data_IF_689185771538
#
_entry.id   IF_689185771538
#
_cell.length_a   1.000
_cell.length_b   1.000
_cell.length_c   1.000
_cell.angle_alpha   90.00
_cell.angle_beta   90.00
_cell.angle_gamma   90.00
#
_symmetry.space_group_name_H-M   'P 1'
#
loop_
_entity.id
_entity.type
_entity.pdbx_description
1 polymer ?
#
# COMPACT_ATOMS: atom_id res chain seq x y z
N UNK A 1 -20.93 5.30 29.20
CA UNK A 1 -19.41 6.02 28.82
C UNK A 1 -18.77 5.01 28.25
N UNK A 2 -18.77 3.73 28.65
CA UNK A 2 -17.52 2.60 27.17
C UNK A 2 -17.99 2.46 26.33
N UNK A 3 -18.80 3.18 25.49
CA UNK A 3 -19.37 2.46 24.12
C UNK A 3 -18.12 3.54 23.27
N UNK A 4 -17.87 4.44 24.03
CA UNK A 4 -16.69 5.19 22.66
C UNK A 4 -15.58 4.82 22.56
N UNK A 5 -15.08 3.98 23.29
CA UNK A 5 -13.64 3.72 23.29
C UNK A 5 -13.39 2.34 22.43
N UNK A 6 -14.55 1.85 22.29
CA UNK A 6 -14.21 0.46 21.58
C UNK A 6 -14.89 0.90 20.12
N UNK A 7 -15.57 1.58 19.22
CA UNK A 7 -15.62 2.10 18.50
C UNK A 7 -14.67 2.77 17.89
N UNK A 8 -13.76 3.32 18.33
CA UNK A 8 -12.25 4.20 17.98
C UNK A 8 -11.47 2.81 17.25
N UNK A 9 -11.32 1.52 17.88
CA UNK A 9 -10.52 0.16 18.08
C UNK A 9 -10.83 -0.04 16.82
N UNK A 10 -12.22 -1.07 16.50
CA UNK A 10 -12.55 -1.10 15.68
C UNK A 10 -12.13 -0.48 14.15
N UNK A 11 -12.65 0.68 14.46
CA UNK A 11 -12.35 1.52 13.04
C UNK A 11 -10.52 1.56 12.49
N UNK A 12 -9.96 1.57 13.67
CA UNK A 12 -8.45 1.46 13.62
C UNK A 12 -8.20 0.04 12.96
N UNK A 13 -8.81 -1.19 13.43
CA UNK A 13 -8.51 -2.85 12.89
C UNK A 13 -8.80 -2.77 11.80
N UNK A 14 -10.12 -1.78 11.38
CA UNK A 14 -10.38 -1.76 9.86
C UNK A 14 -9.91 -1.44 8.94
N UNK A 15 -9.11 -0.43 9.03
CA UNK A 15 -8.08 0.57 8.29
C UNK A 15 -6.57 0.10 8.11
N UNK A 16 -6.42 -0.66 9.16
CA UNK A 16 -5.28 -1.38 9.11
C UNK A 16 -5.56 -2.72 8.01
N UNK A 17 -6.64 -3.74 8.47
CA UNK A 17 -6.82 -4.47 7.58
C UNK A 17 -6.23 -4.43 5.85
N UNK A 18 -7.53 -3.20 5.62
CA UNK A 18 -7.78 -2.73 4.39
C UNK A 18 -6.44 -2.33 3.53
N UNK A 19 -5.50 -1.78 4.53
CA UNK A 19 -4.54 -1.17 3.93
C UNK A 19 -3.17 -2.45 4.01
N UNK A 20 -3.01 -3.43 4.85
CA UNK A 20 -2.69 -4.70 4.21
C UNK A 20 -2.96 -5.31 3.45
N UNK A 21 -4.77 -5.34 3.07
CA UNK A 21 -5.18 -5.90 1.87
C UNK A 21 -4.48 -5.41 0.42
N UNK A 22 -4.78 -4.30 0.53
CA UNK A 22 -4.28 -3.33 -0.44
C UNK A 22 -2.45 -3.34 -0.75
N UNK A 23 -1.91 -3.61 0.43
CA UNK A 23 -0.54 -4.01 0.23
C UNK A 23 -0.21 -5.64 -0.84
N UNK A 24 -0.92 -6.55 -0.83
CA UNK A 24 -1.38 -7.95 -0.95
C UNK A 24 -0.92 -8.53 0.39
N UNK A 25 -0.59 -8.50 1.41
CA UNK A 25 -0.31 -8.77 2.46
C UNK A 25 -1.34 -10.06 2.78
N UNK A 26 -1.10 -10.89 2.85
CA UNK A 26 -2.20 -12.37 3.48
C UNK A 26 -2.41 -12.13 4.58
N UNK A 27 -1.46 -11.63 5.39
CA UNK A 27 -1.46 -11.52 7.22
C UNK A 27 -3.30 -10.30 7.97
N UNK A 28 -3.57 -11.36 8.47
CA UNK A 28 -5.27 -10.51 8.97
C UNK A 28 -4.78 -9.04 9.88
N UNK A 29 -5.42 -8.32 10.26
CA UNK A 29 -4.95 -7.54 11.35
C UNK A 29 -4.36 -7.65 12.70
N UNK A 30 -5.46 -8.68 12.92
CA UNK A 30 -5.21 -9.34 14.08
C UNK A 30 -3.63 -10.15 14.31
N UNK A 31 -3.04 -10.57 13.43
CA UNK A 31 -2.18 -11.32 13.09
C UNK A 31 -0.79 -10.09 13.06
N UNK A 32 -1.25 -9.29 11.95
CA UNK A 32 0.06 -8.07 12.35
C UNK A 32 -0.14 -7.36 13.98
N UNK A 33 -0.88 -7.09 14.42
CA UNK A 33 -0.79 -6.26 15.63
C UNK A 33 -0.27 -7.38 16.61
N UNK A 34 -0.36 -8.26 16.38
CA UNK A 34 -0.04 -9.72 17.67
C UNK A 34 1.72 -9.63 17.05
N UNK A 35 1.82 -9.36 16.43
CA UNK A 35 3.15 -9.33 15.67
C UNK A 35 3.95 -7.87 16.03
N UNK A 36 3.47 -6.68 15.68
CA UNK A 36 3.90 -5.52 16.37
C UNK A 36 3.98 -5.28 17.55
N UNK A 37 2.99 -6.29 18.72
CA UNK A 37 2.91 -6.15 20.00
C UNK A 37 4.21 -6.50 20.88
N UNK A 38 4.81 -8.25 20.09
CA UNK A 38 5.35 -8.94 19.89
C UNK A 38 7.12 -8.62 20.11
N UNK A 39 7.13 -7.29 18.65
CA UNK A 39 8.56 -6.81 18.02
C UNK A 39 9.05 -5.41 19.03
N UNK A 40 7.69 -5.07 19.65
CA UNK A 40 7.83 -3.48 20.56
C UNK A 40 7.66 -3.94 21.85
N UNK A 41 7.82 -5.11 22.40
CA UNK A 41 8.28 -6.45 23.51
C UNK A 41 9.08 -6.49 23.70
N UNK A 42 10.08 -7.14 22.90
CA UNK A 42 11.35 -6.65 22.49
C UNK A 42 12.51 -5.23 22.62
N UNK A 43 11.83 -4.64 21.74
CA UNK A 43 12.17 -3.56 22.14
C UNK A 43 12.59 -2.92 23.92
N UNK A 44 11.16 -2.97 24.41
CA UNK A 44 10.94 -2.97 25.64
C UNK A 44 12.25 -3.65 26.29
N UNK A 45 12.60 -5.26 26.56
CA UNK A 45 13.18 -5.74 27.01
C UNK A 45 15.20 -4.92 27.10
N UNK A 46 15.17 -4.75 25.18
CA UNK A 46 15.90 -4.70 24.70
C UNK A 46 16.81 -3.30 25.02
N UNK A 47 15.96 -2.53 25.28
CA UNK A 47 16.08 -0.50 26.10
C UNK A 47 16.26 -1.04 27.42
N UNK A 48 15.67 -1.51 28.23
CA UNK A 48 15.69 -1.88 29.55
C UNK A 48 16.73 -2.81 30.33
N UNK A 49 17.13 -3.41 29.50
CA UNK A 49 18.51 -4.29 29.89
C UNK A 49 19.33 -3.32 29.58
N UNK A 50 19.30 -2.68 28.53
CA UNK A 50 20.55 -1.59 28.26
C UNK A 50 20.76 -0.55 29.41
N UNK A 51 19.51 -0.08 29.74
CA UNK A 51 19.52 0.89 30.91
C UNK A 51 20.28 0.75 32.35
N UNK A 52 20.01 -0.64 32.40
CA UNK A 52 20.52 -1.72 33.50
C UNK A 52 22.11 -1.68 33.75
N UNK A 53 22.57 -1.70 32.19
CA UNK A 53 24.09 -1.69 32.27
C UNK A 53 24.58 -0.36 32.37
N UNK A 54 23.83 0.47 32.36
CA UNK A 54 24.76 2.18 32.34
C UNK A 54 24.18 3.06 33.26
N UNK A 55 23.13 2.50 34.10
CA UNK A 55 22.07 3.87 35.12
C UNK A 55 21.83 2.59 36.25
N UNK A 56 21.76 3.40 37.90
CA UNK A 56 21.24 3.05 38.91
C UNK A 56 19.53 3.00 39.29
N UNK A 57 19.08 3.70 38.09
CA UNK A 57 17.68 4.18 38.42
C UNK A 57 16.87 2.92 37.89
N UNK A 58 16.52 1.95 38.39
CA UNK A 58 15.31 0.75 38.32
C UNK A 58 14.17 1.67 37.48
N UNK A 59 13.79 2.78 38.41
CA UNK A 59 12.31 2.90 38.14
C UNK A 59 12.21 3.69 36.71
N UNK A 60 13.34 4.73 36.57
CA UNK A 60 14.27 5.30 35.54
C UNK A 60 13.81 4.84 34.26
N UNK A 61 14.24 3.03 34.63
CA UNK A 61 14.60 2.33 32.96
C UNK A 61 13.75 1.90 32.64
N UNK A 62 12.90 1.38 33.78
CA UNK A 62 11.32 0.61 33.19
C UNK A 62 10.34 2.03 32.45
N UNK A 63 10.42 3.36 33.10
CA UNK A 63 9.78 4.18 32.40
C UNK A 63 10.29 4.73 30.78
N UNK A 64 11.92 4.42 30.79
CA UNK A 64 12.43 5.08 29.63
C UNK A 64 12.25 3.70 28.49
N UNK A 65 11.88 2.59 28.95
CA UNK A 65 11.62 1.47 27.97
C UNK A 65 10.39 1.37 27.69
N UNK A 66 9.28 1.17 28.74
CA UNK A 66 7.99 1.92 28.23
C UNK A 66 7.49 2.59 27.38
N UNK A 67 8.15 3.69 27.10
CA UNK A 67 8.03 5.43 26.34
C UNK A 67 8.93 4.76 24.95
N UNK A 68 9.58 3.67 24.80
CA UNK A 68 10.62 2.97 23.29
C UNK A 68 9.62 2.35 23.34
N UNK A 69 8.81 1.40 23.60
CA UNK A 69 8.21 0.56 23.39
C UNK A 69 6.43 0.80 22.51
N UNK A 70 6.11 1.56 23.38
CA UNK A 70 5.15 2.46 23.18
C UNK A 70 5.44 3.20 21.72
N UNK A 71 6.83 4.08 21.61
CA UNK A 71 7.37 4.78 20.35
C UNK A 71 7.01 3.59 18.95
N UNK A 72 7.51 2.55 18.90
CA UNK A 72 8.14 1.56 18.40
C UNK A 72 6.57 0.91 17.88
N UNK A 73 5.85 0.50 19.11
CA UNK A 73 4.21 0.08 18.74
C UNK A 73 3.62 0.89 17.47
N UNK A 74 3.49 2.49 17.90
CA UNK A 74 3.03 3.58 17.25
C UNK A 74 3.74 3.39 15.67
N UNK A 75 4.82 3.51 15.44
CA UNK A 75 5.78 3.39 14.42
C UNK A 75 5.01 2.47 13.98
N UNK A 76 4.81 0.50 14.36
CA UNK A 76 5.08 -0.71 13.11
C UNK A 76 3.74 -0.48 12.74
N UNK A 77 2.77 0.25 13.76
CA UNK A 77 0.89 0.55 13.34
C UNK A 77 1.13 1.57 12.20
N UNK A 78 1.97 2.57 11.97
CA UNK A 78 1.88 2.98 11.15
C UNK A 78 2.06 3.10 9.72
N UNK A 79 3.29 1.93 9.74
CA UNK A 79 4.25 1.41 8.74
C UNK A 79 2.97 1.06 7.59
N UNK A 80 2.06 0.54 7.26
CA UNK A 80 1.65 -0.28 6.53
C UNK A 80 0.82 1.28 5.45
N UNK A 81 0.25 2.14 6.13
CA UNK A 81 -0.11 3.56 5.82
C UNK A 81 0.97 4.16 5.12
N UNK A 82 2.05 4.39 5.42
CA UNK A 82 2.97 4.86 4.82
C UNK A 82 3.78 4.87 3.68
N UNK A 83 3.56 2.63 3.94
CA UNK A 83 4.18 2.38 2.30
C UNK A 83 2.86 2.67 1.32
N UNK A 84 2.04 2.65 1.97
CA UNK A 84 0.77 2.53 0.94
C UNK A 84 1.07 4.22 -0.05
N UNK A 85 1.30 5.57 0.83
CA UNK A 85 1.32 6.50 0.70
C UNK A 85 2.94 6.53 -0.06
N UNK A 86 3.62 5.71 -0.22
CA UNK A 86 4.97 5.70 -1.23
C UNK A 86 5.02 4.85 -2.13
N UNK A 87 4.15 4.25 -2.45
CA UNK A 87 4.28 3.63 -3.45
C UNK A 87 3.09 4.76 -4.59
N UNK A 88 1.95 4.99 -3.88
CA UNK A 88 1.38 5.97 -4.38
C UNK A 88 1.95 7.12 -5.06
N UNK A 89 3.14 7.24 -4.47
CA UNK A 89 4.12 8.80 -5.03
C UNK A 89 4.76 8.07 -6.09
N UNK A 90 5.27 7.30 -5.66
CA UNK A 90 6.10 6.14 -7.15
C UNK A 90 5.17 6.40 -8.39
N UNK A 91 4.43 5.71 -8.49
CA UNK A 91 3.05 5.59 -9.43
C UNK A 91 2.93 6.93 -10.04
N UNK A 92 2.68 8.12 -9.07
CA UNK A 92 2.27 9.30 -9.53
C UNK A 92 2.89 10.00 -10.31
N UNK A 93 4.56 9.67 -10.09
CA UNK A 93 5.93 10.03 -10.58
C UNK A 93 5.93 9.33 -11.94
N UNK A 94 5.83 8.22 -12.53
CA UNK A 94 5.77 7.40 -13.89
C UNK A 94 4.66 7.38 -14.47
N UNK A 95 3.49 7.92 -13.68
CA UNK A 95 2.17 8.19 -14.42
C UNK A 95 1.93 8.98 -15.59
N UNK A 96 2.67 10.20 -15.90
CA UNK A 96 2.76 10.63 -17.01
C UNK A 96 3.53 10.31 -18.09
N UNK A 97 4.43 9.81 -17.97
CA UNK A 97 5.19 9.22 -18.90
C UNK A 97 4.76 8.31 -20.11
N UNK A 98 3.99 7.11 -18.81
CA UNK A 98 3.27 6.13 -19.07
C UNK A 98 2.63 6.52 -19.89
N UNK A 99 1.39 7.61 -19.54
CA UNK A 99 0.04 8.35 -20.51
C UNK A 99 0.60 8.75 -21.79
N UNK A 100 1.82 9.41 -21.93
CA UNK A 100 2.41 9.93 -22.51
C UNK A 100 2.72 8.78 -24.08
N UNK A 101 3.46 7.77 -23.14
CA UNK A 101 3.99 6.92 -24.51
C UNK A 101 2.68 6.28 -24.80
N UNK A 102 1.35 5.82 -24.21
CA UNK A 102 0.41 5.30 -24.52
C UNK A 102 -0.13 6.12 -25.80
N UNK A 103 0.07 7.27 -25.25
CA UNK A 103 -0.71 8.20 -26.01
C UNK A 103 -0.11 8.27 -28.04
N UNK A 104 1.23 8.39 -27.62
CA UNK A 104 2.08 8.30 -28.85
C UNK A 104 1.90 7.31 -29.49
N UNK A 105 1.53 5.86 -28.88
CA UNK A 105 1.02 4.71 -29.62
C UNK A 105 -0.03 4.33 -30.07
N UNK A 106 -1.09 5.24 -29.38
CA UNK A 106 -2.25 5.31 -29.85
C UNK A 106 -2.60 6.02 -31.27
N UNK A 107 -1.95 7.20 -31.19
CA UNK A 107 -1.87 8.29 -32.34
C UNK A 107 -1.22 7.78 -33.60
N UNK A 108 0.07 7.01 -33.08
CA UNK A 108 0.37 6.03 -34.78
C UNK A 108 -0.40 4.33 -34.77
N UNK A 109 -1.45 4.61 -34.19
CA UNK A 109 -2.99 3.59 -34.78
C UNK A 109 -2.23 2.49 -34.56
N UNK A 110 -1.54 2.30 -33.15
CA UNK A 110 -1.33 0.95 -32.63
C UNK A 110 -2.66 0.65 -31.72
N UNK A 111 -3.22 -0.71 -31.52
CA UNK A 111 -4.06 -1.34 -30.90
C UNK A 111 -4.36 -1.07 -29.53
N UNK A 112 -5.26 -0.54 -29.02
CA UNK A 112 -5.10 0.01 -27.48
C UNK A 112 -4.39 -1.60 -26.37
N UNK A 113 -4.90 -2.55 -26.71
CA UNK A 113 -3.96 -3.61 -25.64
C UNK A 113 -2.55 -3.69 -25.96
N UNK A 114 -2.10 -3.61 -27.77
CA UNK A 114 -0.81 -3.84 -27.46
C UNK A 114 0.08 -2.24 -27.18
N UNK A 115 -0.83 -1.31 -27.25
CA UNK A 115 -0.42 -0.17 -26.68
C UNK A 115 -0.09 -0.06 -25.05
N UNK A 116 -0.79 -1.09 -24.28
CA UNK A 116 -0.56 -0.73 -23.01
C UNK A 116 0.31 -1.81 -22.83
N UNK A 117 0.72 -2.90 -23.78
CA UNK A 117 1.78 -4.26 -23.50
C UNK A 117 3.18 -3.22 -23.51
N UNK A 118 3.06 -2.01 -24.53
CA UNK A 118 4.41 -1.50 -24.88
C UNK A 118 4.64 -0.41 -23.73
N UNK A 119 3.08 0.09 -23.20
CA UNK A 119 3.50 1.18 -21.67
C UNK A 119 4.01 -0.06 -20.16
N UNK A 120 3.37 -1.25 -20.85
CA UNK A 120 3.75 -2.63 -19.62
C UNK A 120 6.06 -2.92 -19.60
N UNK A 121 5.75 -2.97 -20.64
CA UNK A 121 7.35 -3.03 -21.31
C UNK A 121 8.56 -1.51 -20.12
N UNK A 122 7.93 -0.94 -19.52
CA UNK A 122 8.90 0.10 -19.44
C UNK A 122 9.01 -0.21 -17.57
N UNK A 123 10.18 0.06 -17.00
CA UNK A 123 10.56 -0.23 -15.78
C UNK A 123 9.29 0.98 -14.67
N UNK A 124 8.92 0.50 -13.69
CA UNK A 124 8.11 1.40 -12.84
C UNK A 124 6.82 0.74 -12.18
N UNK A 125 6.53 1.28 -11.05
CA UNK A 125 5.10 0.42 -10.56
C UNK A 125 3.66 0.76 -11.37
N UNK A 126 3.99 1.58 -12.27
CA UNK A 126 2.29 1.94 -13.00
C UNK A 126 2.51 0.85 -13.90
N UNK A 127 3.72 0.67 -14.61
CA UNK A 127 3.46 -0.38 -16.11
C UNK A 127 3.82 -2.18 -15.60
N UNK A 128 4.58 -2.14 -14.22
CA UNK A 128 3.96 -3.19 -13.61
C UNK A 128 2.71 -3.53 -13.07
N UNK A 129 2.08 -2.58 -12.32
CA UNK A 129 0.53 -2.77 -12.49
C UNK A 129 -0.27 -2.97 -13.82
N UNK A 130 -0.19 -2.42 -14.64
CA UNK A 130 -0.37 -2.54 -16.08
C UNK A 130 -0.27 -3.69 -16.52
N UNK A 131 0.72 -4.50 -16.71
CA UNK A 131 1.35 -5.55 -16.81
C UNK A 131 0.32 -6.90 -16.15
N UNK A 132 0.40 -6.69 -14.72
CA UNK A 132 -0.09 -7.63 -13.88
C UNK A 132 -1.36 -7.62 -14.42
N UNK A 133 -2.39 -6.52 -14.26
CA UNK A 133 -3.67 -6.11 -15.39
C UNK A 133 -3.64 -6.95 -16.51
N UNK A 134 -2.72 -6.80 -17.00
CA UNK A 134 -3.09 -7.85 -18.38
C UNK A 134 -2.89 -9.34 -18.44
N UNK A 135 -1.87 -9.89 -17.69
CA UNK A 135 -1.56 -11.16 -17.46
C UNK A 135 -3.06 -11.74 -16.20
N UNK A 136 -3.27 -11.03 -15.24
CA UNK A 136 -4.44 -11.13 -15.04
C UNK A 136 -5.97 -11.54 -15.45
N UNK A 137 -6.16 -10.64 -16.50
CA UNK A 137 -7.06 -10.53 -17.30
C UNK A 137 -7.23 -11.88 -18.26
N UNK A 138 -5.52 -12.37 -18.69
CA UNK A 138 -5.92 -13.32 -19.73
C UNK A 138 -5.81 -14.81 -18.55
N UNK A 139 -5.71 -14.55 -17.70
CA UNK A 139 -5.18 -15.77 -16.82
C UNK A 139 -6.91 -16.03 -16.47
N UNK A 140 -7.34 -14.97 -15.40
CA UNK A 140 -8.32 -15.21 -14.67
C UNK A 140 -9.63 -15.25 -15.60
N UNK A 141 -9.73 -15.07 -17.00
CA UNK A 141 -10.56 -14.50 -18.23
C UNK A 141 -11.67 -13.11 -17.25
N UNK A 142 -10.86 -12.38 -16.63
CA UNK A 142 -11.19 -11.00 -15.93
C UNK A 142 -11.67 -10.34 -17.11
N UNK A 143 -12.34 -9.03 -17.58
CA UNK A 143 -12.45 -8.27 -18.17
C UNK A 143 -11.15 -7.43 -17.99
N UNK A 144 -10.15 -6.45 -18.98
CA UNK A 144 -9.25 -5.51 -18.77
C UNK A 144 -9.84 -4.74 -17.83
N UNK A 145 -11.22 -3.74 -18.00
CA UNK A 145 -11.88 -2.76 -17.28
C UNK A 145 -11.44 -3.15 -15.86
N UNK A 146 -12.15 -4.21 -15.44
CA UNK A 146 -12.52 -4.91 -13.88
C UNK A 146 -10.98 -5.02 -13.08
N UNK A 147 -9.83 -5.42 -13.93
CA UNK A 147 -8.30 -5.70 -13.24
C UNK A 147 -7.92 -4.04 -13.41
N UNK A 148 -8.07 -3.32 -14.23
CA UNK A 148 -7.29 -1.68 -14.34
C UNK A 148 -8.60 -0.94 -13.06
N UNK A 149 -10.06 -1.36 -12.87
CA UNK A 149 -10.40 -0.78 -11.78
C UNK A 149 -10.26 -1.31 -10.08
N UNK A 150 -9.96 -2.61 -10.03
CA UNK A 150 -9.19 -3.06 -9.23
C UNK A 150 -7.74 -2.91 -8.84
N UNK A 151 -7.22 -2.90 -10.07
CA UNK A 151 -5.42 -2.22 -9.91
C UNK A 151 -5.81 -0.07 -8.76
N UNK A 152 -6.52 0.28 -10.03
CA UNK A 152 -6.72 1.69 -9.30
C UNK A 152 -7.35 1.67 -7.80
N UNK A 153 -8.40 0.78 -7.33
CA UNK A 153 -9.33 0.70 -6.05
C UNK A 153 -7.98 0.37 -4.84
N UNK A 154 -7.02 0.08 -5.33
CA UNK A 154 -5.94 -1.36 -4.08
C UNK A 154 -4.83 0.22 -3.87
N UNK A 155 -4.78 1.30 -5.36
CA UNK A 155 -3.98 2.31 -4.64
C UNK A 155 -4.56 3.70 -4.13
N UNK A 156 -4.13 4.41 -3.09
CA UNK A 156 -4.53 5.92 -2.63
C UNK A 156 -4.58 6.84 -3.41
N UNK A 157 -3.41 6.80 -4.73
CA UNK A 157 -3.54 8.09 -5.58
C UNK A 157 -4.86 8.03 -6.34
N UNK A 158 -5.06 9.13 -6.15
CA UNK A 158 -6.40 10.17 -7.16
C UNK A 158 -6.09 10.23 -8.64
N UNK A 159 -4.92 10.72 -8.72
CA UNK A 159 -4.85 10.79 -10.17
C UNK A 159 -4.26 9.28 -10.87
N UNK A 160 -3.53 8.23 -10.57
CA UNK A 160 -3.90 6.90 -11.18
C UNK A 160 -5.55 6.29 -11.02
N UNK A 161 -6.52 6.65 -10.14
CA UNK A 161 -7.89 6.59 -9.96
C UNK A 161 -8.41 7.47 -11.69
N UNK A 162 -8.45 8.61 -11.70
CA UNK A 162 -8.72 9.53 -12.55
C UNK A 162 -8.19 8.49 -14.16
N UNK A 163 -6.77 8.42 -13.81
CA UNK A 163 -6.00 7.90 -15.56
C UNK A 163 -6.99 7.21 -15.71
N UNK A 164 -6.63 5.61 -14.97
CA UNK A 164 -7.58 4.43 -14.93
C UNK A 164 -8.54 4.49 -15.73
N UNK A 165 -9.76 5.66 -15.17
CA UNK A 165 -10.91 6.01 -15.57
C UNK A 165 -11.32 6.06 -17.17
N UNK A 166 -9.77 7.33 -16.97
CA UNK A 166 -10.09 7.52 -18.52
C UNK A 166 -9.52 6.83 -19.47
N UNK A 167 -8.85 5.85 -19.49
CA UNK A 167 -8.35 4.93 -19.90
C UNK A 167 -9.68 3.57 -20.42
N UNK A 168 -10.62 3.54 -19.55
CA UNK A 168 -11.68 2.61 -19.10
C UNK A 168 -12.31 3.08 -20.92
N UNK A 169 -12.80 4.36 -20.68
CA UNK A 169 -13.60 5.25 -21.06
C UNK A 169 -13.45 5.16 -22.82
N UNK A 170 -11.51 5.34 -23.11
CA UNK A 170 -10.87 5.01 -24.26
C UNK A 170 -11.14 3.96 -24.85
N UNK A 171 -10.88 2.88 -23.97
CA UNK A 171 -11.00 1.44 -24.34
C UNK A 171 -12.68 1.40 -24.76
N UNK A 172 -13.45 1.58 -24.41
CA UNK A 172 -15.40 1.46 -24.36
C UNK A 172 -15.27 1.84 -25.53
N UNK A 173 -15.08 2.77 -26.12
CA UNK A 173 -15.37 3.69 -26.99
C UNK A 173 -14.90 3.33 -28.49
N UNK A 174 -13.48 2.30 -28.23
CA UNK A 174 -13.38 1.53 -29.57
C UNK A 174 -12.53 2.38 -30.66
N UNK A 175 -11.88 3.07 -29.90
CA UNK A 175 -11.06 4.21 -30.87
C UNK A 175 -9.41 2.44 -31.23
#
# INVERSE_FOLDING_TARGET
MQSGITGNWNENLENIERDLSDLGEKCGAKKYYSGAARKSFAVFFGAWLLWLLFADGIIEGALVSIAAAAAAMALLISLPGMKLKARAGRIEKHLPFALMQLNAELDAGVDFERALLGVSGSHGEFPDGIKKCIEDSRLCKMPLQDCLLRFAGRNRSLQLKRAVSQLISVYEQGH
#
